data_IF_463155849362
#
_entry.id   IF_463155849362
#
_cell.length_a   1.000
_cell.length_b   1.000
_cell.length_c   1.000
_cell.angle_alpha   90.00
_cell.angle_beta   90.00
_cell.angle_gamma   90.00
#
_symmetry.space_group_name_H-M   'P 1'
#
loop_
_entity.id
_entity.type
_entity.pdbx_description
1 polymer ?
#
# COMPACT_ATOMS: atom_id res chain seq x y z
N UNK A 1 14.33 -13.46 -7.39
CA UNK A 1 13.08 -12.96 -7.25
C UNK A 1 12.11 -13.20 -8.43
N UNK A 2 10.86 -13.90 -8.08
CA UNK A 2 9.67 -14.14 -8.81
C UNK A 2 9.22 -12.68 -9.02
N UNK A 3 9.09 -11.93 -10.22
CA UNK A 3 8.49 -10.86 -10.12
C UNK A 3 7.26 -10.75 -9.85
N UNK A 4 6.37 -11.86 -10.07
CA UNK A 4 4.87 -11.97 -9.24
C UNK A 4 4.50 -11.69 -8.12
N UNK A 5 5.55 -11.64 -6.69
CA UNK A 5 5.55 -11.16 -5.60
C UNK A 5 5.30 -9.63 -5.52
N UNK A 6 6.39 -8.64 -6.94
CA UNK A 6 5.64 -7.24 -6.45
C UNK A 6 4.22 -7.47 -7.29
N UNK A 7 3.64 -7.82 -7.86
CA UNK A 7 2.46 -7.81 -8.62
C UNK A 7 1.26 -8.59 -7.67
N UNK A 8 1.38 -8.80 -6.79
CA UNK A 8 0.85 -9.77 -5.87
C UNK A 8 0.53 -8.83 -4.59
N UNK A 9 1.22 -7.28 -4.63
CA UNK A 9 1.19 -7.10 -3.19
C UNK A 9 0.08 -5.82 -3.38
N UNK A 10 -0.22 -5.40 -5.00
CA UNK A 10 -1.23 -4.61 -5.13
C UNK A 10 -2.55 -4.93 -4.45
N UNK A 11 -2.72 -6.32 -5.30
CA UNK A 11 -3.76 -6.82 -5.01
C UNK A 11 -4.22 -6.72 -3.72
N UNK A 12 -3.14 -7.70 -2.95
CA UNK A 12 -3.27 -7.88 -1.46
C UNK A 12 -3.52 -6.73 -0.76
N UNK A 13 -3.23 -5.03 -1.12
CA UNK A 13 -3.73 -3.68 -0.50
C UNK A 13 -4.88 -3.60 -0.91
N UNK A 14 -5.66 -4.16 -2.30
CA UNK A 14 -7.24 -3.39 -2.78
C UNK A 14 -7.99 -4.51 -1.53
N UNK A 15 -7.51 -5.83 -1.47
CA UNK A 15 -8.41 -7.01 -0.74
C UNK A 15 -8.30 -5.96 0.84
N UNK A 16 -7.79 -5.27 0.82
CA UNK A 16 -8.30 -4.51 2.50
C UNK A 16 -9.15 -3.41 3.00
N UNK A 17 -8.81 -2.74 0.86
CA UNK A 17 -10.43 -2.23 0.90
C UNK A 17 -11.84 -2.55 1.06
N UNK A 18 -11.72 -3.71 0.49
CA UNK A 18 -13.14 -4.12 0.85
C UNK A 18 -13.36 -4.99 2.01
N UNK A 19 -12.84 -4.87 2.72
CA UNK A 19 -12.58 -4.65 4.48
C UNK A 19 -13.86 -3.52 4.87
N UNK A 20 -13.68 -2.54 4.04
CA UNK A 20 -14.24 -1.16 4.37
C UNK A 20 -15.76 -0.73 3.70
N UNK A 21 -17.02 -0.07 4.41
CA UNK A 21 -17.78 0.34 3.54
C UNK A 21 -17.63 0.40 1.77
N UNK A 22 -18.65 -0.20 1.27
CA UNK A 22 -19.61 -1.01 1.12
C UNK A 22 -19.95 -2.43 1.59
N UNK A 23 -18.83 -2.75 1.32
CA UNK A 23 -18.59 -4.79 1.33
C UNK A 23 -18.61 -5.31 2.87
N UNK A 24 -18.01 -4.02 3.90
CA UNK A 24 -18.02 -5.14 5.63
C UNK A 24 -17.28 -6.36 5.76
N UNK A 25 -16.32 -6.66 4.65
CA UNK A 25 -15.94 -7.81 4.90
C UNK A 25 -14.74 -8.09 5.84
N UNK A 26 -14.63 -7.97 7.15
CA UNK A 26 -13.85 -7.37 8.01
C UNK A 26 -12.85 -8.34 8.37
N UNK A 27 -12.94 -9.77 7.82
CA UNK A 27 -11.53 -10.88 7.71
C UNK A 27 -10.93 -10.52 6.53
N UNK A 28 -11.22 -9.76 5.67
CA UNK A 28 -10.44 -9.34 4.54
C UNK A 28 -8.99 -8.30 4.89
N UNK A 29 -9.68 -7.94 5.85
CA UNK A 29 -8.45 -6.86 6.40
C UNK A 29 -7.01 -7.39 6.97
N UNK A 30 -7.57 -8.84 8.00
CA UNK A 30 -6.54 -9.59 8.26
C UNK A 30 -6.10 -10.18 7.09
N UNK A 31 -6.51 -10.55 6.37
CA UNK A 31 -5.85 -11.57 4.98
C UNK A 31 -4.85 -10.68 4.73
N UNK A 32 -5.06 -9.28 4.29
CA UNK A 32 -4.74 -8.32 3.60
C UNK A 32 -2.87 -8.28 3.87
N UNK A 33 -3.34 -8.12 5.32
CA UNK A 33 -2.06 -8.07 6.58
C UNK A 33 -1.49 -9.30 6.67
N UNK A 34 -1.63 -10.27 6.60
CA UNK A 34 -1.57 -11.55 6.53
C UNK A 34 -0.50 -11.86 5.46
N UNK A 35 -1.21 -11.26 4.06
CA UNK A 35 -0.31 -11.76 2.80
C UNK A 35 0.36 -10.45 2.59
N UNK A 36 0.37 -9.26 3.32
CA UNK A 36 1.97 -8.42 3.56
C UNK A 36 2.86 -9.15 4.12
N UNK A 37 2.92 -9.39 5.41
CA UNK A 37 3.47 -10.24 5.88
C UNK A 37 4.45 -11.20 5.56
N UNK A 38 3.80 -12.15 5.03
CA UNK A 38 3.74 -13.47 4.27
C UNK A 38 4.52 -12.72 3.28
N UNK A 39 4.44 -11.84 2.47
CA UNK A 39 5.51 -11.48 1.42
C UNK A 39 6.93 -10.81 1.58
N UNK A 40 6.77 -10.25 2.97
CA UNK A 40 8.05 -9.52 3.09
C UNK A 40 8.74 -10.65 4.28
N UNK A 41 8.32 -11.93 4.72
CA UNK A 41 8.99 -12.98 4.94
C UNK A 41 10.75 -13.20 3.86
N UNK A 42 11.97 -12.98 5.02
CA UNK A 42 12.86 -13.38 4.26
C UNK A 42 13.09 -12.07 2.46
N UNK A 43 12.23 -11.21 2.80
CA UNK A 43 12.69 -9.95 1.63
C UNK A 43 13.78 -9.34 2.63
N UNK A 44 14.71 -8.32 2.04
CA UNK A 44 15.42 -7.28 2.24
C UNK A 44 14.70 -6.42 2.62
N UNK A 45 15.46 -5.18 3.29
CA UNK A 45 14.88 -4.22 3.89
C UNK A 45 14.83 -2.91 2.60
N UNK A 46 15.54 -3.20 1.48
CA UNK A 46 14.70 -2.13 0.39
C UNK A 46 13.79 -2.62 -0.35
N UNK A 47 13.65 -4.42 -0.81
CA UNK A 47 12.63 -4.57 -1.26
C UNK A 47 11.39 -4.74 -0.24
N UNK A 48 11.79 -4.64 1.07
CA UNK A 48 9.95 -4.55 2.14
C UNK A 48 9.95 -2.64 2.03
N UNK A 49 10.27 -2.21 1.94
CA UNK A 49 9.80 -0.78 1.17
C UNK A 49 9.12 -0.61 0.37
N UNK A 50 9.89 -1.40 -0.86
CA UNK A 50 8.73 -1.67 -2.06
C UNK A 50 7.75 -2.09 -2.20
N UNK A 51 7.83 -3.41 -1.17
CA UNK A 51 6.46 -4.07 -1.09
C UNK A 51 5.39 -2.94 -0.63
N UNK A 52 5.69 -2.75 0.66
CA UNK A 52 4.85 -1.84 1.30
C UNK A 52 4.47 -0.57 0.33
N UNK A 53 5.12 0.11 -0.25
CA UNK A 53 4.56 0.57 -1.06
C UNK A 53 3.49 0.39 -1.82
N UNK A 54 4.11 -0.29 -2.99
CA UNK A 54 2.77 -1.30 -3.80
C UNK A 54 1.77 -1.66 -2.94
N UNK A 55 1.85 -2.19 -2.06
CA UNK A 55 0.71 -2.31 -0.92
C UNK A 55 0.14 -1.50 -0.24
N UNK A 56 0.49 -0.39 -0.08
CA UNK A 56 -0.24 1.01 0.15
C UNK A 56 -0.60 1.76 -1.21
N UNK A 57 -0.25 1.55 -2.35
CA UNK A 57 -0.67 2.25 -3.32
C UNK A 57 -1.86 1.35 -4.11
N UNK A 58 -2.16 -0.29 -3.44
CA UNK A 58 -3.87 -0.59 -3.65
C UNK A 58 -4.50 -0.44 -2.71
N UNK A 59 -4.16 -0.61 -1.68
CA UNK A 59 -5.40 -0.42 -0.64
C UNK A 59 -5.58 1.59 -0.94
N UNK A 60 -5.19 2.89 -1.30
CA UNK A 60 -5.42 4.01 -1.36
C UNK A 60 -5.49 4.53 -2.10
N UNK A 61 -5.03 3.55 -3.42
CA UNK A 61 -5.91 3.95 -4.50
C UNK A 61 -6.82 3.69 -4.94
N UNK A 62 -7.59 2.13 -4.32
CA UNK A 62 -8.95 1.63 -4.15
C UNK A 62 -9.96 2.66 -3.37
N UNK A 63 -9.46 2.67 -1.79
CA UNK A 63 -9.94 2.96 -1.19
C UNK A 63 -10.50 4.43 -1.21
N UNK A 64 -9.45 5.19 -1.70
CA UNK A 64 -9.44 6.91 -1.98
C UNK A 64 -9.89 7.22 -3.26
N UNK A 65 -9.62 6.35 -4.14
CA UNK A 65 -10.24 6.55 -5.39
C UNK A 65 -11.65 7.71 -5.30
N UNK A 66 -13.04 7.85 -4.43
CA UNK A 66 -13.67 8.61 -4.50
C UNK A 66 -13.38 10.16 -4.20
N UNK A 67 -12.27 10.43 -3.47
CA UNK A 67 -11.23 11.86 -3.35
C UNK A 67 -11.67 12.64 -4.40
N UNK A 68 -10.86 11.41 -5.93
CA UNK A 68 -10.41 12.33 -7.06
C UNK A 68 -12.05 12.88 -7.79
N UNK A 69 -13.17 12.62 -7.05
CA UNK A 69 -14.54 12.85 -7.37
C UNK A 69 -14.81 13.83 -7.34
N UNK A 70 -14.49 14.15 -5.53
CA UNK A 70 -14.39 15.66 -4.83
C UNK A 70 -14.02 16.70 -5.50
N UNK A 71 -12.72 16.54 -5.63
CA UNK A 71 -11.57 17.08 -6.14
C UNK A 71 -12.13 17.72 -7.78
N UNK A 72 -12.55 16.77 -8.41
CA UNK A 72 -12.99 17.26 -9.66
C UNK A 72 -14.32 18.53 -9.46
N UNK A 73 -15.10 17.99 -8.61
CA UNK A 73 -16.57 18.47 -8.42
C UNK A 73 -16.29 20.28 -8.13
N UNK A 74 -15.08 20.12 -6.98
CA UNK A 74 -14.94 21.28 -6.08
C UNK A 74 -13.75 21.87 -6.58
N UNK A 75 -12.91 22.09 -7.23
CA UNK A 75 -11.06 22.48 -7.68
C UNK A 75 -11.62 23.55 -9.10
N UNK A 76 -12.68 23.01 -9.69
CA UNK A 76 -12.78 23.91 -10.68
C UNK A 76 -12.04 24.25 -11.64
N UNK A 77 -11.07 23.45 -11.48
CA UNK A 77 -9.44 23.37 -12.12
C UNK A 77 -9.29 22.41 -13.33
N UNK A 78 -8.63 22.19 -14.34
CA UNK A 78 -7.75 21.23 -15.13
C UNK A 78 -7.69 19.60 -15.04
N UNK A 79 -8.35 18.94 -15.46
CA UNK A 79 -8.64 17.51 -15.18
C UNK A 79 -6.82 16.77 -14.68
N UNK A 80 -5.87 17.47 -15.59
CA UNK A 80 -4.71 17.27 -15.41
C UNK A 80 -4.28 17.20 -13.95
N UNK A 81 -4.64 18.53 -13.24
CA UNK A 81 -4.47 19.24 -12.14
C UNK A 81 -4.85 18.54 -11.01
N UNK A 82 -6.03 17.40 -11.11
CA UNK A 82 -7.17 16.72 -9.72
C UNK A 82 -6.67 15.30 -10.19
N UNK A 83 -5.91 14.84 -11.26
CA UNK A 83 -4.97 13.36 -11.42
C UNK A 83 -3.69 13.20 -10.54
N UNK A 84 -2.99 14.50 -10.50
CA UNK A 84 -1.65 14.64 -10.09
C UNK A 84 -1.63 15.04 -8.53
N UNK A 85 -2.97 15.87 -8.43
CA UNK A 85 -3.13 15.91 -6.62
C UNK A 85 -3.01 14.42 -6.09
N UNK A 86 -4.39 13.44 -6.79
CA UNK A 86 -4.78 11.97 -6.58
C UNK A 86 -3.54 11.53 -6.45
N UNK A 87 -3.16 11.45 -6.93
CA UNK A 87 -1.84 10.72 -7.16
C UNK A 87 -0.59 11.23 -6.21
N UNK A 88 -0.45 12.08 -6.36
CA UNK A 88 0.58 12.88 -4.96
C UNK A 88 0.05 12.36 -3.31
N UNK A 89 -1.21 12.58 -3.69
CA UNK A 89 -2.01 12.28 -2.17
C UNK A 89 -1.70 10.56 -1.92
N UNK A 90 -2.07 9.94 -3.04
CA UNK A 90 -1.84 8.26 -3.07
C UNK A 90 -0.11 7.68 -2.22
N UNK A 91 0.60 8.72 -3.39
CA UNK A 91 2.05 8.62 -3.17
C UNK A 91 3.02 9.03 -1.85
N UNK A 92 1.85 9.89 -1.01
CA UNK A 92 2.27 10.41 0.10
C UNK A 92 2.11 9.26 0.85
N UNK A 93 0.42 8.78 0.53
CA UNK A 93 0.05 8.41 2.22
C UNK A 93 0.81 6.44 2.08
N UNK A 94 1.37 6.01 0.93
CA UNK A 94 1.96 4.84 0.45
C UNK A 94 3.65 4.82 1.51
N UNK A 95 4.26 5.83 1.59
CA UNK A 95 5.05 6.38 2.25
C UNK A 95 4.88 5.77 3.39
N UNK A 96 4.57 5.88 4.11
CA UNK A 96 3.70 5.68 5.62
C UNK A 96 4.16 3.63 5.57
N UNK A 97 3.17 2.92 4.77
CA UNK A 97 3.30 1.56 5.19
C UNK A 97 4.93 1.00 4.66
N UNK A 98 5.23 1.99 3.21
CA UNK A 98 6.63 2.09 2.89
C UNK A 98 7.86 2.14 4.01
N UNK A 99 7.41 2.99 4.57
CA UNK A 99 8.58 3.16 6.18
C UNK A 99 8.37 2.39 6.66
N UNK A 100 7.63 2.08 7.36
CA UNK A 100 7.02 0.96 8.72
C UNK A 100 7.46 -0.71 8.50
N UNK A 101 7.31 -0.84 6.95
CA UNK A 101 7.75 -1.53 6.69
C UNK A 101 9.43 -2.22 6.52
N UNK A 102 9.79 -1.03 5.99
CA UNK A 102 11.68 -1.17 5.87
C UNK A 102 12.03 -0.89 7.48
N UNK A 103 11.39 -0.22 8.23
CA UNK A 103 11.79 -0.28 9.67
C UNK A 103 11.99 -1.44 10.34
N UNK A 104 10.39 -2.27 10.00
CA UNK A 104 10.95 -3.79 10.35
C UNK A 104 11.32 -5.05 9.73
N UNK A 105 11.52 -4.35 9.02
CA UNK A 105 12.66 -5.50 8.11
C UNK A 105 14.45 -5.33 8.65
N UNK A 106 14.70 -3.80 8.38
CA UNK A 106 15.81 -3.45 8.79
C UNK A 106 16.13 -4.02 10.80
N UNK A 107 14.95 -3.73 11.68
CA UNK A 107 14.99 -4.67 13.01
C UNK A 107 15.37 -6.05 12.28
N UNK A 108 14.90 -6.90 11.33
CA UNK A 108 15.04 -8.42 11.69
C UNK A 108 16.32 -8.62 11.03
N UNK A 109 17.24 -7.73 10.18
CA UNK A 109 18.00 -7.92 9.68
C UNK A 109 19.04 -7.76 10.79
N UNK A 110 19.00 -6.67 11.49
CA UNK A 110 19.92 -5.86 12.63
C UNK A 110 20.62 -7.27 13.45
N UNK A 111 18.91 -8.37 13.66
CA UNK A 111 19.25 -9.17 14.84
C UNK A 111 19.69 -10.50 14.91
N UNK A 112 19.88 -10.74 12.86
CA UNK A 112 20.32 -11.98 12.27
C UNK A 112 21.82 -11.56 12.29
N UNK A 113 22.53 -10.30 12.06
CA UNK A 113 24.08 -10.19 12.32
C UNK A 113 24.59 -10.18 13.85
N UNK A 114 23.94 -10.25 14.30
CA UNK A 114 24.30 -10.67 16.48
C UNK A 114 24.43 -11.85 16.72
N UNK A 115 23.42 -12.62 15.88
CA UNK A 115 23.55 -14.24 16.21
C UNK A 115 24.71 -15.45 15.43
#
# INVERSE_FOLDING_TARGET
MKLGQLFAAVPAGALATLSFAPYNYWPLALVSLCLLFALLLQQTPKRGALIGFLWGLGLFGTGISWVHVSIANFGGMPWLAGWSLMALLIAYLAFYPAFSVSCSTALIAVDRSTS
#
